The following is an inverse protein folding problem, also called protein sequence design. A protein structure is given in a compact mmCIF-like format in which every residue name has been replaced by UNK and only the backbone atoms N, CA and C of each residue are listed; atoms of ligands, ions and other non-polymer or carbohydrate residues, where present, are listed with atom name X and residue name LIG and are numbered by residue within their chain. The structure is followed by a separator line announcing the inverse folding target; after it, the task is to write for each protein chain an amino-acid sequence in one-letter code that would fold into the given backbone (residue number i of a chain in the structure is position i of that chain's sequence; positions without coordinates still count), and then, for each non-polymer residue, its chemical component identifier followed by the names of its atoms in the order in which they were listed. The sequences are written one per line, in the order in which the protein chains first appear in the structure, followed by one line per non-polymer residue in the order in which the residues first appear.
data_IF_633158012889
#
_entry.id   IF_633158012889
#
_cell.length_a   1.000
_cell.length_b   1.000
_cell.length_c   1.000
_cell.angle_alpha   90.00
_cell.angle_beta   90.00
_cell.angle_gamma   90.00
#
_symmetry.space_group_name_H-M   'P 1'
#
loop_
_entity.id
_entity.type
_entity.pdbx_description
1 polymer ?
#
# COMPACT_ATOMS: atom_id res chain seq x y z
N UNK A 1 -8.33 34.33 -14.54
CA UNK A 1 -8.28 33.46 -15.99
C UNK A 1 -9.50 32.56 -16.04
N UNK A 2 -10.26 33.23 -17.26
CA UNK A 2 -11.08 32.54 -17.46
C UNK A 2 -11.24 31.36 -18.43
N UNK A 3 -11.49 30.39 -17.95
CA UNK A 3 -11.18 29.58 -18.82
C UNK A 3 -11.54 29.22 -20.37
N UNK A 4 -11.24 29.56 -21.57
CA UNK A 4 -12.25 29.02 -22.70
C UNK A 4 -13.04 27.83 -22.41
N UNK A 5 -14.26 28.08 -22.66
CA UNK A 5 -15.08 27.28 -23.19
C UNK A 5 -14.51 26.42 -24.23
N UNK A 6 -14.01 24.87 -24.70
CA UNK A 6 -13.69 24.65 -25.64
C UNK A 6 -15.70 24.13 -26.24
N UNK A 7 -15.89 24.79 -27.23
CA UNK A 7 -16.78 24.51 -28.05
C UNK A 7 -16.39 23.69 -28.84
N UNK A 8 -16.95 22.16 -28.60
CA UNK A 8 -16.52 21.03 -30.00
C UNK A 8 -17.81 21.36 -30.73
N UNK A 9 -17.98 22.46 -31.79
CA UNK A 9 -18.97 23.36 -33.01
C UNK A 9 -19.09 22.28 -34.06
N UNK A 10 -19.40 20.80 -33.78
CA UNK A 10 -19.41 19.48 -34.71
C UNK A 10 -21.31 19.65 -34.82
N UNK A 11 -22.02 20.46 -35.98
CA UNK A 11 -23.30 20.17 -36.19
C UNK A 11 -23.69 18.62 -36.37
N UNK A 12 -24.03 18.04 -35.36
CA UNK A 12 -24.54 16.81 -35.26
C UNK A 12 -26.05 17.09 -35.76
N UNK A 13 -26.36 17.16 -37.34
CA UNK A 13 -27.47 17.32 -37.88
C UNK A 13 -27.21 16.59 -39.44
N UNK A 14 -26.51 15.82 -39.40
CA UNK A 14 -27.13 15.15 -40.88
C UNK A 14 -27.89 14.01 -40.24
N UNK A 15 -29.15 13.79 -40.62
CA UNK A 15 -29.96 12.62 -39.73
C UNK A 15 -28.83 11.36 -40.27
N UNK A 16 -28.65 10.32 -39.79
CA UNK A 16 -27.73 8.92 -40.39
C UNK A 16 -28.89 8.71 -41.53
N UNK A 17 -28.35 8.74 -42.47
CA UNK A 17 -28.58 8.35 -43.78
C UNK A 17 -28.96 7.18 -43.73
N UNK A 18 -30.15 6.26 -44.01
CA UNK A 18 -30.27 5.25 -43.68
C UNK A 18 -29.45 4.75 -44.96
N UNK A 19 -28.45 3.59 -45.15
CA UNK A 19 -28.43 3.04 -46.42
C UNK A 19 -29.41 3.29 -47.52
N UNK A 20 -29.61 4.02 -48.64
CA UNK A 20 -30.62 3.97 -49.05
C UNK A 20 -31.32 3.39 -49.43
N UNK A 21 -32.91 2.97 -49.34
CA UNK A 21 -33.89 1.92 -49.50
C UNK A 21 -33.54 1.31 -50.79
N UNK A 22 -33.39 1.55 -51.73
CA UNK A 22 -32.79 1.25 -53.70
C UNK A 22 -31.78 0.26 -53.33
N UNK A 23 -30.39 0.58 -52.69
CA UNK A 23 -29.58 0.06 -52.51
C UNK A 23 -29.45 -1.18 -51.73
N UNK A 24 -30.19 -1.14 -50.24
CA UNK A 24 -31.01 -2.49 -49.82
C UNK A 24 -31.87 -3.29 -50.58
N UNK A 25 -32.74 -2.41 -51.27
CA UNK A 25 -34.34 -3.70 -52.08
C UNK A 25 -33.24 -4.49 -53.02
N UNK A 26 -32.57 -3.38 -53.53
CA UNK A 26 -31.60 -4.37 -55.36
C UNK A 26 -30.51 -5.00 -55.14
N UNK A 27 -29.99 -5.06 -53.57
CA UNK A 27 -29.03 -6.54 -53.12
C UNK A 27 -29.94 -7.35 -52.85
N UNK A 28 -31.20 -7.21 -52.07
CA UNK A 28 -32.08 -8.34 -51.47
C UNK A 28 -32.92 -9.15 -52.98
N UNK A 29 -33.52 -8.16 -53.97
CA UNK A 29 -33.92 -8.73 -55.28
C UNK A 29 -32.62 -9.73 -56.21
N UNK A 30 -31.69 -9.35 -56.11
CA UNK A 30 -30.13 -9.61 -57.05
C UNK A 30 -30.04 -11.37 -55.79
N UNK A 31 -29.92 -10.79 -54.55
CA UNK A 31 -29.67 -12.34 -54.40
C UNK A 31 -30.84 -13.75 -54.13
N UNK A 32 -32.15 -12.99 -54.23
CA UNK A 32 -33.01 -14.06 -54.40
C UNK A 32 -33.24 -14.14 -55.65
N UNK A 33 -32.86 -13.37 -56.59
CA UNK A 33 -32.96 -13.60 -58.47
C UNK A 33 -31.95 -15.25 -58.41
N UNK A 34 -30.78 -14.36 -58.17
CA UNK A 34 -29.07 -15.23 -58.10
C UNK A 34 -30.36 -16.95 -57.49
N UNK A 35 -30.75 -16.85 -56.15
CA UNK A 35 -31.02 -17.91 -55.59
C UNK A 35 -31.97 -19.18 -56.90
N UNK A 36 -32.79 -18.27 -57.36
CA UNK A 36 -33.74 -19.15 -58.34
C UNK A 36 -33.27 -19.31 -59.61
N UNK A 37 -32.14 -18.69 -60.09
CA UNK A 37 -31.84 -18.84 -61.38
C UNK A 37 -30.90 -20.43 -61.43
N UNK A 38 -31.61 -21.39 -62.07
CA UNK A 38 -31.08 -22.05 -62.72
C UNK A 38 -30.29 -22.22 -63.91
N UNK A 39 -28.86 -22.14 -64.33
CA UNK A 39 -28.84 -22.40 -65.87
C UNK A 39 -28.62 -23.88 -66.09
N UNK A 40 -29.35 -24.05 -67.20
CA UNK A 40 -29.60 -25.12 -68.21
C UNK A 40 -29.03 -24.64 -69.56
N UNK A 41 -28.96 -23.91 -69.91
CA UNK A 41 -29.07 -23.21 -71.66
C UNK A 41 -28.23 -22.20 -71.73
N UNK A 42 -27.92 -21.93 -73.03
CA UNK A 42 -27.33 -20.58 -73.15
C UNK A 42 -28.15 -19.51 -72.70
N UNK A 43 -28.85 -19.28 -72.76
CA UNK A 43 -30.09 -17.89 -71.90
C UNK A 43 -29.73 -17.59 -70.68
N UNK A 44 -29.76 -18.63 -69.82
CA UNK A 44 -29.63 -18.48 -68.31
C UNK A 44 -28.80 -18.38 -68.33
N UNK A 45 -27.17 -19.03 -68.89
CA UNK A 45 -26.02 -18.93 -68.66
C UNK A 45 -25.84 -16.94 -68.80
N UNK A 46 -26.05 -15.93 -69.82
CA UNK A 46 -26.32 -15.12 -70.44
C UNK A 46 -26.81 -14.34 -68.68
N UNK A 47 -27.70 -14.87 -68.25
CA UNK A 47 -29.01 -13.93 -67.56
C UNK A 47 -27.59 -14.08 -65.86
N UNK A 48 -27.32 -15.76 -65.96
CA UNK A 48 -26.72 -15.78 -64.69
C UNK A 48 -25.11 -14.60 -64.49
N UNK A 49 -24.73 -14.74 -65.77
CA UNK A 49 -23.26 -13.81 -65.69
C UNK A 49 -23.54 -12.61 -66.06
N UNK A 50 -24.89 -12.04 -65.70
CA UNK A 50 -25.04 -10.54 -65.91
C UNK A 50 -25.60 -10.32 -64.61
N UNK A 51 -25.85 -10.80 -63.87
CA UNK A 51 -26.44 -10.57 -62.26
C UNK A 51 -25.46 -10.92 -61.51
N UNK A 52 -24.17 -11.47 -61.88
CA UNK A 52 -23.25 -12.04 -61.30
C UNK A 52 -22.67 -10.53 -61.63
N UNK A 53 -22.00 -10.03 -62.31
CA UNK A 53 -22.21 -8.35 -62.63
C UNK A 53 -22.62 -7.43 -61.77
N UNK A 54 -23.70 -7.41 -61.72
CA UNK A 54 -24.30 -6.53 -61.27
C UNK A 54 -25.02 -6.54 -59.69
N UNK A 55 -24.72 -7.88 -59.21
CA UNK A 55 -23.54 -8.30 -57.52
C UNK A 55 -23.05 -7.84 -56.98
N UNK A 56 -21.89 -8.24 -57.75
CA UNK A 56 -20.63 -7.50 -57.43
C UNK A 56 -20.29 -5.86 -57.71
N UNK A 57 -21.13 -5.60 -58.42
CA UNK A 57 -21.71 -3.19 -58.60
C UNK A 57 -22.58 -3.78 -57.16
N UNK A 58 -23.12 -4.27 -57.01
CA UNK A 58 -24.09 -3.60 -55.95
C UNK A 58 -23.50 -4.01 -54.55
N UNK A 59 -22.59 -4.73 -54.35
CA UNK A 59 -21.60 -4.97 -53.12
C UNK A 59 -20.64 -4.26 -52.96
N UNK A 60 -20.01 -3.49 -54.27
CA UNK A 60 -18.61 -2.13 -54.65
C UNK A 60 -19.94 -1.20 -53.77
N UNK A 61 -20.84 -0.81 -54.51
CA UNK A 61 -21.88 0.37 -53.74
C UNK A 61 -22.53 0.62 -52.78
N UNK A 62 -22.66 -1.02 -51.94
CA UNK A 62 -22.60 -0.72 -50.46
C UNK A 62 -21.72 -0.36 -49.24
N UNK A 63 -20.46 -1.28 -49.45
CA UNK A 63 -19.21 -1.23 -49.25
C UNK A 63 -18.85 -0.04 -49.28
N UNK A 64 -19.09 1.41 -50.60
CA UNK A 64 -18.47 2.25 -50.40
C UNK A 64 -19.53 3.25 -49.82
N UNK A 65 -21.29 2.88 -49.61
CA UNK A 65 -21.64 3.45 -48.92
C UNK A 65 -21.29 3.66 -47.22
N UNK A 66 -20.79 2.12 -46.87
CA UNK A 66 -20.69 1.65 -45.35
C UNK A 66 -19.91 2.71 -45.10
N UNK A 67 -18.78 2.98 -46.12
CA UNK A 67 -17.43 3.60 -45.55
C UNK A 67 -17.83 4.84 -45.62
N UNK A 68 -18.53 5.73 -46.07
CA UNK A 68 -18.95 7.22 -46.43
C UNK A 68 -19.62 7.42 -45.03
N UNK A 69 -20.51 6.28 -44.59
CA UNK A 69 -21.40 6.60 -43.10
C UNK A 69 -20.41 6.30 -42.22
N UNK A 70 -19.12 5.13 -42.10
CA UNK A 70 -18.39 4.91 -41.10
C UNK A 70 -17.40 5.79 -41.36
N UNK A 71 -16.62 6.42 -41.89
CA UNK A 71 -15.60 7.63 -41.61
C UNK A 71 -15.96 8.74 -40.79
N UNK A 72 -17.36 9.64 -40.68
CA UNK A 72 -17.33 10.81 -40.32
C UNK A 72 -17.70 10.31 -38.38
N UNK A 73 -18.26 9.37 -38.55
CA UNK A 73 -18.46 8.82 -36.81
C UNK A 73 -16.86 8.60 -36.41
N UNK A 74 -16.01 7.84 -36.76
CA UNK A 74 -15.00 7.60 -36.58
C UNK A 74 -14.00 9.18 -35.88
N UNK A 75 -14.07 9.69 -37.18
CA UNK A 75 -13.51 11.07 -37.08
C UNK A 75 -14.01 11.61 -36.09
N UNK A 76 -15.05 11.94 -35.50
CA UNK A 76 -15.66 12.32 -34.78
C UNK A 76 -15.34 11.73 -33.35
N UNK A 77 -15.51 10.49 -33.34
CA UNK A 77 -14.58 9.81 -32.36
C UNK A 77 -13.11 10.38 -31.71
N UNK A 78 -12.21 10.24 -33.27
CA UNK A 78 -11.00 11.06 -32.66
C UNK A 78 -10.67 12.05 -32.61
N UNK A 79 -12.05 13.01 -32.66
CA UNK A 79 -11.41 14.19 -31.99
C UNK A 79 -12.52 14.53 -30.48
N UNK A 80 -13.20 13.37 -30.05
CA UNK A 80 -13.45 13.58 -28.26
C UNK A 80 -12.47 13.00 -27.52
N UNK A 81 -11.99 12.23 -28.33
CA UNK A 81 -10.21 11.59 -27.97
C UNK A 81 -9.43 12.63 -27.44
N UNK A 82 -9.34 13.74 -28.36
CA UNK A 82 -8.40 14.66 -28.74
C UNK A 82 -8.64 15.45 -27.40
N UNK A 83 -9.64 16.00 -27.48
CA UNK A 83 -10.45 16.82 -26.77
C UNK A 83 -10.25 16.23 -25.60
N UNK A 84 -10.48 15.43 -25.16
CA UNK A 84 -10.49 14.74 -23.72
C UNK A 84 -9.12 14.29 -23.13
N UNK A 85 -7.99 14.06 -24.19
CA UNK A 85 -6.89 13.65 -23.74
C UNK A 85 -6.61 15.31 -23.40
N UNK A 86 -6.24 15.66 -24.69
CA UNK A 86 -6.07 17.86 -24.19
C UNK A 86 -5.98 18.17 -22.63
N UNK A 87 -7.29 17.67 -21.91
CA UNK A 87 -7.87 17.97 -20.10
C UNK A 87 -7.39 17.29 -19.45
N UNK A 88 -6.90 15.88 -20.23
CA UNK A 88 -6.85 14.68 -19.07
C UNK A 88 -5.31 14.48 -18.96
N UNK A 89 -4.46 14.79 -19.66
CA UNK A 89 -3.25 14.44 -19.75
C UNK A 89 -2.12 15.71 -18.82
N UNK A 90 -2.88 16.80 -18.86
CA UNK A 90 -2.16 17.96 -17.74
C UNK A 90 -2.75 17.64 -16.52
N UNK A 91 -3.70 17.35 -16.27
CA UNK A 91 -4.54 16.82 -14.88
C UNK A 91 -3.52 15.61 -14.38
N UNK A 92 -3.49 14.77 -14.69
CA UNK A 92 -2.61 13.64 -14.33
C UNK A 92 -0.86 13.16 -14.36
N UNK A 93 -0.55 15.13 -15.10
CA UNK A 93 0.71 15.50 -14.94
C UNK A 93 0.81 16.49 -13.55
N UNK A 94 0.00 17.01 -13.06
CA UNK A 94 -0.16 17.85 -12.19
C UNK A 94 -0.47 16.65 -10.82
N UNK A 95 -0.80 15.64 -11.12
CA UNK A 95 -1.78 15.05 -9.91
C UNK A 95 -0.01 14.10 -9.86
N UNK A 96 0.40 13.54 -10.53
CA UNK A 96 2.06 12.90 -10.18
C UNK A 96 3.06 13.86 -9.99
N UNK A 97 2.78 15.39 -10.70
CA UNK A 97 3.76 16.11 -9.47
C UNK A 97 3.33 16.83 -7.95
N UNK A 98 2.34 16.54 -8.11
CA UNK A 98 1.67 16.76 -6.18
C UNK A 98 2.33 15.74 -5.13
N UNK A 99 1.74 14.54 -6.01
CA UNK A 99 2.22 13.24 -5.41
C UNK A 99 4.06 13.43 -5.40
N UNK A 100 4.35 13.55 -5.94
CA UNK A 100 5.82 13.61 -5.84
C UNK A 100 6.21 14.67 -4.39
N UNK A 101 5.69 15.91 -4.76
CA UNK A 101 5.78 17.18 -3.74
C UNK A 101 5.50 16.37 -2.61
N UNK A 102 4.09 15.68 -2.15
CA UNK A 102 3.51 15.09 -0.64
C UNK A 102 4.64 14.33 -0.31
N UNK A 103 4.95 12.90 -1.26
CA UNK A 103 6.36 12.16 -0.75
C UNK A 103 7.32 12.86 -0.34
N UNK A 104 7.90 13.70 -0.90
CA UNK A 104 9.81 14.58 -0.82
C UNK A 104 9.21 14.69 0.81
N UNK A 105 7.94 15.63 0.94
CA UNK A 105 7.46 15.95 2.21
C UNK A 105 7.64 15.68 3.37
N UNK A 106 6.56 14.16 3.27
CA UNK A 106 6.81 13.11 4.02
C UNK A 106 8.03 12.49 3.98
N UNK A 107 8.66 12.16 3.51
CA UNK A 107 10.69 12.00 3.62
C UNK A 107 11.24 13.27 4.49
N UNK A 108 11.12 14.00 4.36
CA UNK A 108 11.43 15.44 4.82
C UNK A 108 11.06 15.29 6.30
N UNK A 109 9.98 15.24 6.83
CA UNK A 109 9.25 15.17 8.49
C UNK A 109 9.90 13.92 8.95
N UNK A 110 10.08 12.65 8.39
CA UNK A 110 10.67 11.60 8.72
C UNK A 110 11.94 11.85 9.10
N UNK A 111 12.70 12.22 8.61
CA UNK A 111 13.80 12.59 8.37
C UNK A 111 14.59 13.30 9.95
N UNK A 112 13.78 14.47 9.57
CA UNK A 112 13.69 15.44 10.97
C UNK A 112 13.08 14.42 12.11
N UNK A 113 12.34 13.81 12.52
CA UNK A 113 12.19 13.10 13.90
C UNK A 113 12.94 12.12 13.54
N UNK A 114 13.49 11.07 12.72
CA UNK A 114 15.09 10.29 13.04
C UNK A 114 15.80 11.22 13.70
N UNK A 115 16.38 12.44 12.96
CA UNK A 115 17.15 13.05 13.55
C UNK A 115 17.34 14.27 14.77
N UNK A 116 16.10 13.78 14.76
CA UNK A 116 15.58 14.43 16.83
C UNK A 116 15.85 13.39 17.60
N UNK A 117 15.25 11.99 17.04
CA UNK A 117 15.20 10.95 17.92
C UNK A 117 17.14 10.60 17.90
N UNK A 118 17.71 9.94 17.19
CA UNK A 118 19.46 10.29 17.35
C UNK A 118 19.75 11.72 18.45
N UNK A 119 19.61 12.67 18.34
CA UNK A 119 20.22 13.32 19.19
C UNK A 119 19.78 13.31 20.38
N UNK A 120 18.46 12.94 20.84
CA UNK A 120 17.70 12.63 22.24
C UNK A 120 18.58 12.01 23.19
N UNK A 121 18.84 10.62 21.68
CA UNK A 121 19.75 8.87 21.95
C UNK A 121 21.35 9.32 23.06
N UNK A 122 21.92 10.21 21.65
CA UNK A 122 23.06 10.47 21.88
C UNK A 122 23.42 11.54 23.13
N UNK A 123 22.51 12.69 23.58
CA UNK A 123 22.22 13.31 24.77
C UNK A 123 21.68 12.51 26.07
N UNK A 124 21.13 11.35 26.25
CA UNK A 124 21.01 10.15 27.01
C UNK A 124 22.12 9.67 27.13
N UNK A 125 22.89 9.50 26.04
CA UNK A 125 24.55 8.45 26.31
C UNK A 125 25.54 9.33 27.57
N UNK A 126 25.31 10.71 26.86
CA UNK A 126 26.40 11.16 27.36
C UNK A 126 26.10 11.68 28.95
N UNK A 127 24.33 11.98 29.15
CA UNK A 127 24.57 11.94 30.62
C UNK A 127 24.82 10.59 31.45
N UNK A 128 24.14 9.77 30.99
CA UNK A 128 24.59 8.24 31.65
C UNK A 128 25.88 8.47 31.43
N UNK A 129 27.10 8.52 30.62
CA UNK A 129 28.50 8.46 31.01
C UNK A 129 29.09 9.72 32.06
N UNK A 130 28.45 10.34 32.12
CA UNK A 130 28.91 11.33 32.79
C UNK A 130 28.63 11.15 34.38
N UNK A 131 27.40 10.70 34.35
CA UNK A 131 26.71 10.28 35.76
C UNK A 131 27.42 8.69 36.47
N UNK A 132 27.75 7.90 35.37
CA UNK A 132 28.55 6.75 35.56
C UNK A 132 30.23 7.01 36.24
N UNK A 133 30.74 7.97 35.65
CA UNK A 133 31.51 8.78 35.39
C UNK A 133 31.79 9.19 37.45
N UNK A 134 30.71 10.15 37.68
CA UNK A 134 30.94 10.40 38.78
C UNK A 134 30.57 9.99 40.00
N UNK A 135 30.03 8.31 40.08
CA UNK A 135 29.60 7.11 40.64
C UNK A 135 30.79 6.85 40.18
N UNK A 136 31.49 6.66 39.98
CA UNK A 136 33.12 6.20 40.16
C UNK A 136 34.18 6.49 40.54
N UNK A 137 33.57 7.86 40.42
CA UNK A 137 35.30 9.00 41.52
C UNK A 137 34.22 8.74 43.04
N UNK A 138 32.75 9.20 43.36
CA UNK A 138 32.83 8.72 44.45
C UNK A 138 33.18 7.52 45.30
N UNK A 139 32.74 6.85 44.66
CA UNK A 139 33.02 4.83 44.55
C UNK A 139 34.74 4.92 45.33
N UNK A 140 34.92 5.89 44.50
CA UNK A 140 37.16 6.14 44.82
C UNK A 140 36.98 6.41 46.04
N UNK A 141 36.78 7.90 46.47
CA UNK A 141 36.92 8.39 47.45
C UNK A 141 36.38 7.76 48.44
N UNK A 142 35.34 6.82 48.82
CA UNK A 142 34.59 6.55 49.62
C UNK A 142 35.66 4.74 50.35
N UNK A 143 36.23 4.38 49.03
CA UNK A 143 36.94 2.84 49.03
C UNK A 143 38.67 3.94 49.61
N UNK A 144 39.00 4.45 49.40
CA UNK A 144 39.81 5.33 49.86
C UNK A 144 40.08 6.40 51.44
N UNK A 145 38.85 6.58 51.80
CA UNK A 145 38.51 6.97 52.92
C UNK A 145 38.54 5.75 53.94
N UNK A 146 37.57 4.69 53.04
CA UNK A 146 37.40 3.35 54.18
C UNK A 146 39.29 2.64 54.35
N UNK A 147 39.84 2.57 53.26
CA UNK A 147 41.27 2.17 53.51
C UNK A 147 41.77 2.80 54.65
N UNK A 148 41.57 4.26 54.52
CA UNK A 148 42.42 5.12 56.00
C UNK A 148 41.93 4.51 57.23
N UNK A 149 40.89 4.34 57.08
CA UNK A 149 39.84 4.36 58.40
C UNK A 149 40.57 2.64 58.98
N UNK A 150 40.83 1.53 57.77
CA UNK A 150 40.54 0.83 58.02
C UNK A 150 42.51 0.58 58.60
N UNK A 151 43.78 1.24 58.13
CA UNK A 151 44.78 0.96 58.48
C UNK A 151 45.14 2.12 59.75
N UNK A 152 44.04 3.02 60.29
CA UNK A 152 44.12 3.58 61.33
C UNK A 152 43.44 2.76 62.57
N UNK A 153 42.31 1.70 62.40
CA UNK A 153 41.88 1.46 63.60
C UNK A 153 43.05 -0.01 63.52
N UNK A 154 43.83 -0.50 62.22
CA UNK A 154 44.84 -1.60 62.75
C UNK A 154 46.02 -1.21 63.63
N UNK A 155 46.24 0.22 62.89
CA UNK A 155 47.54 0.67 64.30
C UNK A 155 47.12 0.99 65.19
N UNK A 156 45.98 1.61 65.51
CA UNK A 156 45.45 1.93 67.12
C UNK A 156 45.02 0.01 67.78
N UNK A 157 44.86 -0.85 67.14
CA UNK A 157 45.10 -2.03 67.38
C UNK A 157 45.95 -2.95 67.98
N UNK A 158 47.42 -2.62 66.73
CA UNK A 158 48.66 -2.95 67.46
C UNK A 158 49.49 -1.91 68.46
N UNK A 159 49.14 -0.63 68.65
CA UNK A 159 49.26 0.33 69.51
C UNK A 159 48.82 -0.19 70.82
N UNK A 160 47.60 -0.61 71.24
CA UNK A 160 46.83 -1.00 72.31
C UNK A 160 47.52 -2.83 72.85
N UNK A 161 47.87 -3.41 71.75
CA UNK A 161 47.97 -4.41 71.74
C UNK A 161 49.68 -4.58 72.48
N UNK A 162 50.61 -3.58 72.03
CA UNK A 162 51.89 -3.41 72.43
C UNK A 162 51.88 -2.96 74.04
N UNK A 163 51.00 -1.93 74.31
CA UNK A 163 50.54 -1.51 75.60
C UNK A 163 50.40 -2.25 76.61
N UNK A 164 49.17 -3.12 76.15
CA UNK A 164 49.04 -4.56 76.86
C UNK A 164 50.13 -5.64 76.97
N UNK A 165 50.89 -5.89 76.23
CA UNK A 165 51.93 -6.75 76.30
C UNK A 165 53.58 -5.84 77.07
N UNK A 166 53.33 -4.61 77.46
CA UNK A 166 54.44 -3.72 77.95
C UNK A 166 53.87 -3.75 79.81
N UNK A 167 52.26 -3.88 79.99
CA UNK A 167 51.69 -3.92 81.16
C UNK A 167 51.85 -5.52 82.02
N UNK A 168 51.69 -6.44 80.74
CA UNK A 168 51.55 -7.96 81.15
C UNK A 168 52.80 -8.34 81.45
N UNK A 169 53.73 -8.30 80.86
CA UNK A 169 55.32 -8.96 80.58
C UNK A 169 55.43 -10.45 79.84
N UNK A 170 53.77 -10.25 79.04
CA UNK A 170 53.84 -11.35 77.96
C UNK A 170 53.39 -11.29 76.62
N UNK A 171 54.02 -11.19 75.53
CA UNK A 171 53.42 -11.31 74.44
C UNK A 171 52.15 -11.60 73.69
N UNK A 172 51.20 -10.00 73.75
CA UNK A 172 49.56 -10.42 73.60
C UNK A 172 49.54 -10.18 71.90
N UNK A 173 49.26 -11.41 71.27
CA UNK A 173 49.16 -10.91 69.96
C UNK A 173 48.01 -10.36 69.58
N UNK A 174 47.95 -9.09 68.48
CA UNK A 174 46.32 -8.46 68.32
C UNK A 174 45.92 -9.17 67.71
N UNK A 175 44.28 -9.23 68.38
CA UNK A 175 43.59 -9.69 67.81
C UNK A 175 42.88 -8.76 66.16
N UNK A 176 42.60 -9.72 65.00
CA UNK A 176 42.12 -8.55 63.90
C UNK A 176 41.44 -7.80 64.50
N UNK A 177 41.46 -6.79 63.53
CA UNK A 177 40.17 -5.95 63.91
C UNK A 177 38.87 -6.02 63.10
N UNK A 178 37.98 -6.38 63.47
CA UNK A 178 36.68 -6.64 62.71
C UNK A 178 36.58 -4.94 62.02
N UNK A 179 36.92 -4.57 61.13
CA UNK A 179 36.33 -3.01 60.66
C UNK A 179 34.98 -3.51 59.36
N UNK A 180 34.21 -3.12 59.64
CA UNK A 180 32.88 -3.29 58.77
C UNK A 180 33.10 -2.81 57.08
N UNK A 181 32.50 -3.63 57.03
CA UNK A 181 32.78 -3.88 54.88
C UNK A 181 32.15 -2.06 54.88
N UNK A 182 32.68 -1.79 53.68
CA UNK A 182 32.84 -0.39 53.61
C UNK A 182 31.11 -0.42 53.09
N UNK A 183 31.24 1.07 53.49
CA UNK A 183 29.42 1.42 53.06
C UNK A 183 29.17 1.93 51.66
N UNK A 184 28.46 0.47 51.39
CA UNK A 184 28.00 1.18 50.02
C UNK A 184 27.00 2.69 49.64
N UNK A 185 27.67 3.01 49.02
CA UNK A 185 26.76 4.42 48.84
C UNK A 185 25.66 4.00 48.11
N UNK A 186 24.49 4.13 48.51
CA UNK A 186 23.31 3.96 47.87
C UNK A 186 23.06 5.33 47.76
N UNK A 187 23.48 6.15 46.44
CA UNK A 187 22.61 7.63 46.25
C UNK A 187 21.28 7.39 45.77
N UNK A 188 20.66 7.87 45.77
CA UNK A 188 18.91 7.75 45.64
C UNK A 188 18.90 7.60 43.68
N UNK A 189 17.96 6.14 43.34
CA UNK A 189 18.10 5.64 42.02
C UNK A 189 17.70 6.92 41.45
N UNK A 190 18.42 7.01 40.43
CA UNK A 190 19.12 7.93 39.21
C UNK A 190 17.26 8.18 38.32
N UNK A 191 16.66 9.68 38.90
CA UNK A 191 15.67 9.92 38.19
C UNK A 191 14.78 9.34 37.02
N UNK A 192 14.31 8.14 37.19
CA UNK A 192 13.57 7.67 36.22
C UNK A 192 13.35 9.14 34.97
N UNK A 193 14.13 8.10 33.76
CA UNK A 193 13.91 9.16 32.34
C UNK A 193 12.91 10.20 32.41
N UNK A 194 12.71 11.07 32.44
CA UNK A 194 11.84 11.96 32.17
C UNK A 194 10.56 11.36 30.81
N UNK A 195 9.62 11.20 31.25
CA UNK A 195 8.68 10.54 30.00
C UNK A 195 8.96 11.59 29.20
N UNK A 196 9.54 10.35 27.75
CA UNK A 196 9.53 10.67 26.67
C UNK A 196 8.39 11.46 26.33
N UNK A 197 8.41 12.85 26.22
CA UNK A 197 7.02 13.23 25.42
C UNK A 197 6.68 12.45 24.50
N UNK A 198 5.94 11.65 24.45
CA UNK A 198 5.15 11.20 23.19
C UNK A 198 4.46 12.34 22.89
N UNK A 199 5.28 12.73 21.67
CA UNK A 199 4.84 13.80 20.19
C UNK A 199 3.50 12.88 20.19
N UNK A 200 2.02 13.37 19.89
CA UNK A 200 1.00 12.71 19.50
C UNK A 200 1.45 12.35 18.10
N UNK A 201 1.46 11.46 18.23
CA UNK A 201 1.50 10.79 16.18
C UNK A 201 0.99 11.74 15.57
N UNK A 202 1.37 12.24 14.58
CA UNK A 202 0.58 13.29 13.96
C UNK A 202 -0.55 12.52 13.22
N UNK A 203 -1.65 13.07 13.79
CA UNK A 203 -3.05 12.39 13.21
C UNK A 203 -3.09 11.30 11.93
N UNK A 204 -2.95 10.47 12.10
CA UNK A 204 -2.72 9.13 11.24
C UNK A 204 -3.46 10.11 9.99
N UNK A 205 -3.10 10.28 9.05
CA UNK A 205 -3.84 10.62 7.56
C UNK A 205 -4.56 9.58 7.05
N UNK A 206 -5.72 9.72 7.44
CA UNK A 206 -6.55 8.92 6.75
C UNK A 206 -5.86 7.36 6.31
N UNK A 207 -6.21 6.60 7.58
CA UNK A 207 -6.20 5.09 7.23
C UNK A 207 -7.64 4.44 7.33
N UNK A 208 -7.83 4.50 5.54
CA UNK A 208 -8.48 4.51 4.83
C UNK A 208 -9.49 3.37 5.10
N UNK A 209 -9.88 2.60 6.15
CA UNK A 209 -10.80 1.47 6.23
C UNK A 209 -11.94 1.65 5.26
N UNK A 210 -11.19 -0.12 4.45
CA UNK A 210 -12.14 0.07 3.23
C UNK A 210 -12.59 -1.67 3.41
N UNK A 211 -14.23 -1.46 3.25
CA UNK A 211 -14.86 -3.11 3.80
C UNK A 211 -14.42 -3.52 2.72
N UNK A 212 -13.41 -4.93 2.02
CA UNK A 212 -13.37 -5.64 1.16
C UNK A 212 -14.41 -7.00 1.33
N UNK A 213 -14.70 -7.05 0.36
CA UNK A 213 -16.03 -8.41 0.55
C UNK A 213 -14.74 -9.33 0.39
N UNK A 214 -14.60 -10.13 1.40
CA UNK A 214 -13.86 -11.33 1.73
C UNK A 214 -14.91 -12.67 1.45
N UNK A 215 -14.17 -13.64 0.70
CA UNK A 215 -16.05 -14.98 0.85
C UNK A 215 -15.25 -16.22 1.94
N UNK A 216 -16.20 -15.97 2.71
CA UNK A 216 -15.46 -17.06 3.89
C UNK A 216 -16.55 -18.20 3.73
N UNK A 217 -15.96 -19.69 3.81
CA UNK A 217 -16.61 -21.07 3.44
C UNK A 217 -16.67 -21.34 5.48
N UNK A 218 -18.04 -21.68 5.20
CA UNK A 218 -17.65 -22.25 7.04
C UNK A 218 -17.30 -23.65 6.90
N UNK A 219 -18.14 -24.48 5.83
CA UNK A 219 -17.63 -26.09 5.83
C UNK A 219 -17.72 -26.06 4.30
N UNK A 220 -16.62 -26.68 3.92
CA UNK A 220 -16.31 -27.06 3.02
C UNK A 220 -17.08 -28.52 2.13
N UNK A 221 -17.37 -29.21 2.81
CA UNK A 221 -18.44 -30.13 2.49
C UNK A 221 -19.77 -30.09 2.47
N UNK A 222 -20.72 -28.32 2.94
CA UNK A 222 -21.62 -28.51 2.47
C UNK A 222 -21.54 -27.35 1.24
N UNK A 223 -20.36 -27.12 0.61
CA UNK A 223 -20.59 -26.30 -1.19
C UNK A 223 -20.71 -27.35 -1.80
N UNK A 224 -21.67 -27.42 -3.05
CA UNK A 224 -22.02 -27.84 -4.20
C UNK A 224 -20.98 -28.13 -5.16
N UNK A 225 -20.84 -29.37 -5.66
CA UNK A 225 -19.96 -29.54 -6.41
C UNK A 225 -20.49 -28.68 -7.77
N UNK A 226 -21.29 -28.79 -7.35
CA UNK A 226 -21.86 -28.10 -8.68
C UNK A 226 -22.80 -26.69 -8.66
N UNK A 227 -22.92 -25.84 -8.69
CA UNK A 227 -23.88 -24.59 -8.84
C UNK A 227 -23.81 -23.59 -10.24
N UNK A 228 -25.22 -23.52 -11.04
CA UNK A 228 -25.49 -22.39 -12.48
C UNK A 228 -24.50 -23.25 -13.21
N UNK A 229 -24.21 -24.39 -13.39
CA UNK A 229 -23.90 -25.00 -14.57
C UNK A 229 -21.96 -24.87 -14.53
N UNK A 230 -21.41 -24.27 -13.25
CA UNK A 230 -20.26 -24.19 -13.31
C UNK A 230 -19.63 -25.31 -12.20
N UNK A 231 -18.79 -26.17 -12.21
CA UNK A 231 -17.86 -26.73 -11.49
C UNK A 231 -17.30 -26.19 -10.82
N UNK A 232 -17.12 -26.87 -9.36
CA UNK A 232 -16.52 -26.20 -8.15
C UNK A 232 -15.61 -27.30 -7.08
N UNK A 233 -15.33 -28.58 -8.15
CA UNK A 233 -14.70 -29.73 -7.62
C UNK A 233 -13.31 -29.29 -6.84
N UNK A 234 -12.80 -28.36 -7.54
CA UNK A 234 -11.69 -27.94 -6.52
C UNK A 234 -12.12 -26.56 -6.23
N UNK A 235 -12.36 -26.36 -5.01
CA UNK A 235 -13.15 -24.96 -4.34
C UNK A 235 -12.24 -23.96 -4.88
N UNK A 236 -12.98 -23.34 -5.97
CA UNK A 236 -12.48 -22.49 -6.99
C UNK A 236 -13.02 -21.06 -5.94
N UNK A 237 -12.39 -20.70 -5.18
CA UNK A 237 -13.06 -19.56 -4.49
C UNK A 237 -13.61 -18.42 -5.05
N UNK A 238 -12.69 -18.31 -6.42
CA UNK A 238 -13.07 -16.96 -7.34
C UNK A 238 -14.20 -17.14 -8.14
N UNK A 239 -15.02 -18.45 -8.60
CA UNK A 239 -15.84 -19.20 -9.01
C UNK A 239 -17.06 -19.02 -7.63
N UNK A 240 -16.72 -19.48 -6.83
CA UNK A 240 -17.78 -18.97 -5.47
C UNK A 240 -18.14 -18.15 -5.48
N UNK A 241 -17.05 -17.00 -5.19
CA UNK A 241 -17.15 -15.20 -5.22
C UNK A 241 -18.12 -14.92 -5.85
N UNK A 242 -18.18 -15.20 -7.73
CA UNK A 242 -19.03 -14.95 -8.47
C UNK A 242 -20.58 -15.39 -8.43
N UNK A 243 -20.51 -16.05 -7.62
CA UNK A 243 -21.83 -16.88 -7.78
C UNK A 243 -22.85 -16.27 -7.02
N UNK A 244 -22.11 -15.72 -5.81
CA UNK A 244 -22.93 -15.78 -4.55
C UNK A 244 -22.46 -13.83 -4.94
N UNK A 245 -22.06 -13.31 -5.59
CA UNK A 245 -21.97 -11.54 -5.91
C UNK A 245 -22.81 -11.76 -7.15
N UNK A 246 -23.43 -12.93 -8.18
CA UNK A 246 -24.50 -12.80 -9.44
C UNK A 246 -25.95 -13.23 -8.49
N UNK A 247 -25.94 -13.61 -6.76
CA UNK A 247 -26.97 -13.70 -6.02
C UNK A 247 -27.66 -14.99 -6.04
N UNK A 248 -26.78 -15.89 -6.70
CA UNK A 248 -27.16 -17.54 -5.91
C UNK A 248 -26.31 -17.14 -4.46
N UNK A 249 -27.55 -18.24 -3.94
CA UNK A 249 -27.22 -19.15 -2.56
C UNK A 249 -26.31 -20.22 -2.40
N UNK A 250 -24.95 -20.70 -2.10
CA UNK A 250 -24.03 -21.13 -1.85
C UNK A 250 -24.51 -21.90 -0.72
N UNK A 251 -24.05 -23.16 -0.45
CA UNK A 251 -24.18 -23.20 0.69
C UNK A 251 -23.04 -23.44 1.46
N UNK A 252 -22.69 -23.04 2.62
CA UNK A 252 -21.43 -23.22 3.51
C UNK A 252 -20.53 -22.23 3.07
N UNK A 253 -21.15 -21.72 2.23
CA UNK A 253 -20.17 -19.88 1.81
C UNK A 253 -21.08 -18.77 1.80
N UNK A 254 -20.62 -17.64 1.88
CA UNK A 254 -21.26 -16.18 2.22
C UNK A 254 -20.04 -14.88 2.18
N UNK A 255 -20.53 -14.31 1.65
CA UNK A 255 -19.53 -12.84 1.87
C UNK A 255 -19.95 -11.85 2.89
N UNK A 256 -18.55 -11.56 3.71
CA UNK A 256 -18.66 -10.88 4.69
C UNK A 256 -17.91 -9.83 4.20
N UNK A 257 -18.53 -8.57 4.67
CA UNK A 257 -17.48 -7.04 4.52
C UNK A 257 -16.42 -7.02 5.58
N UNK A 258 -15.25 -7.35 5.74
CA UNK A 258 -14.15 -7.20 6.12
C UNK A 258 -13.58 -6.05 6.66
N UNK A 259 -13.20 -5.14 7.41
CA UNK A 259 -12.34 -4.13 7.85
C UNK A 259 -11.12 -4.45 6.95
N UNK A 260 -10.80 -4.00 6.38
CA UNK A 260 -9.11 -4.24 5.82
C UNK A 260 -8.51 -2.94 6.26
N UNK A 261 -7.30 -2.90 7.00
CA UNK A 261 -6.45 -1.45 7.24
C UNK A 261 -5.33 -1.80 5.74
N UNK A 262 -5.95 -0.71 4.95
CA UNK A 262 -4.66 -0.66 4.07
C UNK A 262 -3.66 -0.29 4.76
N UNK A 263 -2.53 -1.24 4.61
CA UNK A 263 -1.01 -0.59 4.76
C UNK A 263 -0.74 -0.28 3.35
N UNK A 264 -0.20 1.25 3.32
CA UNK A 264 0.06 1.43 2.51
C UNK A 264 1.29 1.18 1.78
N UNK A 265 1.56 0.09 0.53
CA UNK A 265 3.18 -1.05 -0.03
C UNK A 265 3.83 0.31 -0.09
N UNK A 266 4.88 0.38 0.53
CA UNK A 266 6.12 1.29 0.23
C UNK A 266 6.83 0.45 -1.06
N UNK A 267 6.33 1.45 -1.96
CA UNK A 267 7.35 1.11 -3.16
C UNK A 267 8.69 1.35 -3.54
#
# INVERSE_FOLDING_TARGET
MTAPALTVSHQIAAPLQVVPDELGNKAQTLAIAIKHLDVVDAATHEAGTRMLLESHQALKDLEAARVKFKKPITELGKAIDTVVANLADPLDLAKKSMQGKVAKYEAAEKAKADAARLAAEEQTRKEREAAEQERARLQAEADEKHRQEVAAAEAKAKADAEELAAVLGKPVEAKPVEVAPAPKIELPATPAPAPVAVVEPAKPSAVQVRNVPVLIIDDPKLVPAYVGGQELRTIDRAAVKRAIEAGATVAGAHIEMQPQTAMARTR
#
